data_IF_692889087429
#
_entry.id   IF_692889087429
#
_cell.length_a   1.000
_cell.length_b   1.000
_cell.length_c   1.000
_cell.angle_alpha   90.00
_cell.angle_beta   90.00
_cell.angle_gamma   90.00
#
_symmetry.space_group_name_H-M   'P 1'
#
loop_
_entity.id
_entity.type
_entity.pdbx_description
1 polymer ?
#
# COMPACT_ATOMS: atom_id res chain seq x y z
N UNK A 1 15.71 -19.78 -13.28
CA UNK A 1 15.02 -18.65 -13.47
C UNK A 1 15.42 -17.76 -12.00
N UNK A 2 15.24 -16.02 -12.61
CA UNK A 2 15.81 -15.15 -11.23
C UNK A 2 14.29 -14.98 -10.82
N UNK A 3 14.59 -14.39 -9.24
CA UNK A 3 13.37 -13.51 -8.93
C UNK A 3 13.20 -12.35 -8.38
N UNK A 4 12.30 -11.57 -9.25
CA UNK A 4 13.10 -9.82 -8.92
C UNK A 4 11.65 -9.71 -7.61
N UNK A 5 12.21 -9.30 -6.83
CA UNK A 5 11.81 -8.06 -5.45
C UNK A 5 11.67 -6.91 -5.66
N UNK A 6 10.79 -6.13 -5.64
CA UNK A 6 10.82 -4.77 -6.09
C UNK A 6 10.07 -3.96 -4.47
N UNK A 7 10.39 -2.99 -4.58
CA UNK A 7 9.88 -1.93 -3.59
C UNK A 7 9.14 -1.17 -4.53
N UNK A 8 8.23 -0.33 -4.09
CA UNK A 8 6.98 0.87 -4.68
C UNK A 8 7.97 1.88 -4.85
N UNK A 9 7.62 2.61 -3.37
CA UNK A 9 8.07 3.99 -3.52
C UNK A 9 9.53 4.35 -3.54
N UNK A 10 9.59 5.05 -4.90
CA UNK A 10 11.11 5.69 -4.97
C UNK A 10 11.82 4.80 -5.95
N UNK A 11 11.20 3.45 -6.41
CA UNK A 11 11.65 2.38 -7.09
C UNK A 11 10.99 2.02 -8.38
N UNK A 12 9.52 1.98 -8.51
CA UNK A 12 8.60 1.54 -9.62
C UNK A 12 7.80 2.90 -9.83
N UNK A 13 7.29 3.54 -8.58
CA UNK A 13 6.44 4.71 -8.72
C UNK A 13 6.97 5.95 -7.95
N UNK A 14 6.85 7.35 -8.21
CA UNK A 14 6.95 8.53 -7.43
C UNK A 14 6.86 8.07 -6.14
N UNK A 15 7.44 8.40 -4.87
CA UNK A 15 7.10 8.91 -3.74
C UNK A 15 6.14 10.09 -3.39
N UNK A 16 6.00 11.33 -4.42
CA UNK A 16 5.10 12.62 -4.70
C UNK A 16 4.22 11.73 -4.45
N UNK A 17 3.21 10.32 -5.41
CA UNK A 17 2.37 10.24 -5.79
C UNK A 17 1.16 10.10 -4.66
N UNK A 18 2.03 9.33 -3.62
CA UNK A 18 1.35 9.03 -1.85
C UNK A 18 1.21 10.23 -1.21
N UNK A 19 2.18 11.06 -1.63
CA UNK A 19 2.05 12.59 -1.05
C UNK A 19 0.94 13.34 -1.31
N UNK A 20 1.25 13.36 -2.92
CA UNK A 20 0.50 14.66 -3.16
C UNK A 20 -1.15 13.82 -4.31
N UNK A 21 -0.89 12.55 -4.05
CA UNK A 21 -2.42 12.26 -4.44
C UNK A 21 -3.16 11.32 -3.06
N UNK A 22 -2.11 10.29 -3.05
CA UNK A 22 -2.86 9.21 -2.01
C UNK A 22 -3.81 10.07 -0.68
N UNK A 23 -2.80 10.65 0.26
CA UNK A 23 -3.15 11.06 1.43
C UNK A 23 -4.15 12.11 0.99
N UNK A 24 -3.59 13.27 0.22
CA UNK A 24 -4.82 14.31 -0.05
C UNK A 24 -6.07 13.94 -0.49
N UNK A 25 -6.43 12.66 -1.22
CA UNK A 25 -7.77 12.19 -1.71
C UNK A 25 -8.44 11.97 0.13
N UNK A 26 -7.54 10.35 0.34
CA UNK A 26 -8.04 10.18 1.67
C UNK A 26 -8.26 11.16 2.70
N UNK A 27 -7.60 11.84 3.02
CA UNK A 27 -8.07 13.40 4.06
C UNK A 27 -9.26 13.99 3.48
N UNK A 28 -9.60 14.46 2.68
CA UNK A 28 -10.84 14.80 1.33
C UNK A 28 -11.61 14.36 1.61
N UNK A 29 -11.63 13.20 1.22
CA UNK A 29 -13.11 11.72 0.93
C UNK A 29 -13.43 11.48 2.77
N UNK A 30 -12.55 11.40 3.46
CA UNK A 30 -13.11 10.78 4.70
C UNK A 30 -14.58 11.54 5.53
N UNK A 31 -14.38 12.54 5.56
CA UNK A 31 -15.93 13.54 6.38
C UNK A 31 -17.17 12.82 5.32
N UNK A 32 -16.94 12.30 4.36
CA UNK A 32 -18.08 12.02 3.53
C UNK A 32 -18.27 10.45 3.68
N UNK A 33 -16.89 9.84 3.50
CA UNK A 33 -17.11 8.77 3.78
C UNK A 33 -17.81 8.20 5.26
N UNK A 34 -17.11 8.58 5.91
CA UNK A 34 -17.57 8.23 7.56
C UNK A 34 -19.48 8.60 7.74
N UNK A 35 -19.47 9.70 7.17
CA UNK A 35 -21.14 10.06 7.11
C UNK A 35 -21.70 9.21 6.46
N UNK A 36 -21.67 8.49 5.00
CA UNK A 36 -21.91 7.42 4.26
C UNK A 36 -22.03 5.97 5.40
N UNK A 37 -21.09 5.95 5.42
CA UNK A 37 -20.36 4.34 5.71
C UNK A 37 -19.75 3.93 6.95
N UNK A 38 -19.94 4.99 8.05
CA UNK A 38 -19.28 4.91 9.55
C UNK A 38 -20.15 3.77 10.33
N UNK A 39 -21.59 3.50 9.82
CA UNK A 39 -22.86 2.71 10.21
C UNK A 39 -22.37 1.41 10.02
N UNK A 40 -21.64 0.92 8.91
CA UNK A 40 -20.91 -0.50 8.50
C UNK A 40 -20.30 -1.28 9.67
N UNK A 41 -20.59 -2.62 9.76
CA UNK A 41 -19.55 -2.97 11.03
C UNK A 41 -18.21 -2.88 10.52
N UNK A 42 -17.91 -3.16 9.76
CA UNK A 42 -16.47 -2.70 9.15
C UNK A 42 -15.62 -1.56 8.54
N UNK A 43 -16.17 -1.00 8.67
CA UNK A 43 -16.13 1.15 8.94
C UNK A 43 -15.90 1.36 10.74
N UNK A 44 -17.42 1.06 11.13
CA UNK A 44 -17.34 1.10 12.59
C UNK A 44 -16.34 0.51 13.13
N UNK A 45 -16.03 -1.06 13.61
CA UNK A 45 -14.94 -1.35 14.33
C UNK A 45 -13.44 -0.51 14.55
N UNK A 46 -13.33 0.11 13.02
CA UNK A 46 -12.22 1.34 13.23
C UNK A 46 -11.72 2.52 13.71
N UNK A 47 -13.48 3.22 13.23
CA UNK A 47 -14.16 4.41 14.34
C UNK A 47 -13.62 3.74 15.62
N UNK A 48 -14.34 3.10 16.34
CA UNK A 48 -14.17 2.55 18.03
C UNK A 48 -12.99 2.35 17.90
N UNK A 49 -11.85 2.05 17.76
CA UNK A 49 -10.57 1.84 17.75
C UNK A 49 -9.82 3.28 18.20
N UNK A 50 -10.43 4.12 16.70
CA UNK A 50 -9.85 5.82 16.93
C UNK A 50 -10.94 6.72 18.44
N UNK A 51 -12.10 6.12 18.45
CA UNK A 51 -12.49 6.74 19.39
C UNK A 51 -12.00 6.07 20.99
N UNK A 52 -11.80 5.02 21.28
CA UNK A 52 -10.95 4.34 22.36
C UNK A 52 -9.66 4.94 22.63
N UNK A 53 -9.11 5.56 21.35
CA UNK A 53 -7.41 6.20 22.02
C UNK A 53 -8.01 7.95 22.16
N UNK A 54 -9.14 8.34 21.89
CA UNK A 54 -9.44 9.17 22.19
C UNK A 54 -10.31 9.52 23.68
N UNK A 55 -10.27 8.72 24.44
CA UNK A 55 -10.77 8.97 25.56
C UNK A 55 -12.41 8.15 25.73
N UNK A 56 -12.63 7.53 24.60
CA UNK A 56 -13.95 7.15 24.56
C UNK A 56 -15.30 7.54 23.66
N UNK A 57 -16.19 7.87 24.06
CA UNK A 57 -17.54 8.11 23.72
C UNK A 57 -17.25 9.80 22.91
N UNK A 58 -16.71 9.55 21.38
CA UNK A 58 -16.34 10.64 20.73
C UNK A 58 -17.61 10.64 19.68
N UNK A 59 -17.74 11.61 18.87
CA UNK A 59 -18.69 12.10 17.94
C UNK A 59 -18.02 11.57 16.59
N UNK A 60 -18.66 11.23 15.57
CA UNK A 60 -17.77 10.65 14.45
C UNK A 60 -17.49 11.70 13.74
N UNK A 61 -17.71 13.16 14.25
CA UNK A 61 -16.51 14.14 13.89
C UNK A 61 -15.67 14.38 14.25
N UNK A 62 -15.42 14.05 15.46
CA UNK A 62 -13.99 14.37 16.32
C UNK A 62 -13.36 13.19 16.16
N UNK A 63 -13.87 12.20 15.69
CA UNK A 63 -12.66 10.72 15.27
C UNK A 63 -12.33 11.41 13.39
N UNK A 64 -13.23 11.59 12.66
CA UNK A 64 -12.85 12.60 11.30
C UNK A 64 -11.70 13.41 11.42
N UNK A 65 -11.82 14.53 12.51
CA UNK A 65 -10.98 15.30 13.00
C UNK A 65 -9.30 14.76 13.23
N UNK A 66 -9.77 13.76 14.13
CA UNK A 66 -8.07 12.95 14.69
C UNK A 66 -7.31 12.41 13.61
N UNK A 67 -8.09 11.23 12.54
CA UNK A 67 -7.82 10.68 11.98
C UNK A 67 -6.84 11.60 10.56
N UNK A 68 -7.72 12.95 10.37
CA UNK A 68 -7.53 14.17 9.34
C UNK A 68 -6.37 14.51 10.21
N UNK A 69 -6.15 14.71 11.14
CA UNK A 69 -4.61 15.42 11.72
C UNK A 69 -3.56 13.99 11.55
N UNK A 70 -3.86 12.39 11.74
CA UNK A 70 -2.51 11.44 11.43
C UNK A 70 -2.21 11.71 10.25
N UNK A 71 -3.20 11.46 9.75
CA UNK A 71 -2.79 11.55 8.03
C UNK A 71 -1.83 13.05 7.88
N UNK A 72 -1.88 14.06 8.34
CA UNK A 72 -1.37 14.97 8.23
C UNK A 72 0.15 14.78 8.53
N UNK A 73 0.01 14.18 10.19
CA UNK A 73 1.51 13.75 10.69
C UNK A 73 2.08 12.51 10.14
N UNK A 74 1.35 12.08 9.33
CA UNK A 74 1.79 10.60 8.95
C UNK A 74 1.75 9.49 9.55
N UNK A 75 0.95 9.71 10.34
CA UNK A 75 1.30 8.51 11.82
C UNK A 75 0.64 7.34 10.82
N UNK A 76 1.75 6.29 11.58
CA UNK A 76 1.63 4.57 11.14
C UNK A 76 0.53 3.98 12.41
N UNK A 77 -0.75 4.06 11.65
CA UNK A 77 -1.39 3.44 12.86
C UNK A 77 -2.54 2.49 11.74
N UNK A 78 -2.83 1.26 12.75
CA UNK A 78 -3.21 0.09 11.93
C UNK A 78 -4.82 0.49 11.42
N UNK A 79 -5.77 1.74 12.53
CA UNK A 79 -7.17 1.81 11.68
C UNK A 79 -7.23 2.73 10.89
N UNK A 80 -6.38 4.11 10.60
CA UNK A 80 -6.05 4.41 9.88
C UNK A 80 -5.74 4.05 8.44
N UNK A 81 -4.67 2.94 8.27
CA UNK A 81 -4.36 2.18 7.31
C UNK A 81 -5.63 1.78 6.95
N UNK A 82 -5.87 1.03 7.54
CA UNK A 82 -7.51 -0.01 7.37
C UNK A 82 -8.48 0.97 6.47
N UNK A 83 -8.66 2.20 7.37
CA UNK A 83 -10.00 3.23 6.65
C UNK A 83 -9.42 3.66 5.24
N UNK A 84 -7.70 4.30 4.98
CA UNK A 84 -7.16 4.90 3.90
C UNK A 84 -7.08 3.58 2.48
N UNK A 85 -7.24 2.16 3.91
CA UNK A 85 -7.52 1.50 2.65
C UNK A 85 -8.88 1.57 1.65
N UNK A 86 -10.04 1.15 2.39
CA UNK A 86 -11.19 1.27 1.49
C UNK A 86 -11.51 2.36 1.26
N UNK A 87 -11.09 3.92 1.53
CA UNK A 87 -11.04 5.19 0.69
C UNK A 87 -10.38 5.00 -0.73
N UNK A 88 -9.08 4.28 -0.53
CA UNK A 88 -8.42 4.39 -1.87
C UNK A 88 -9.47 3.22 -2.75
N UNK A 89 -9.86 2.04 -2.17
CA UNK A 89 -10.41 1.08 -3.08
C UNK A 89 -11.26 1.80 -4.38
N UNK A 90 -12.53 2.66 -3.03
CA UNK A 90 -13.72 3.67 -3.39
C UNK A 90 -12.64 4.13 -4.94
N UNK A 91 -11.72 5.04 -4.34
CA UNK A 91 -10.96 5.76 -5.51
C UNK A 91 -10.92 5.52 -6.64
N UNK A 92 -10.39 4.34 -6.60
CA UNK A 92 -9.53 3.99 -7.74
C UNK A 92 -10.94 2.85 -8.37
N UNK A 93 -11.97 2.44 -7.46
CA UNK A 93 -12.93 1.76 -8.39
C UNK A 93 -13.84 3.10 -9.25
N UNK A 94 -13.86 4.10 -8.45
CA UNK A 94 -14.53 5.50 -9.70
C UNK A 94 -13.60 6.12 -10.46
N UNK A 95 -12.78 5.78 -10.65
CA UNK A 95 -11.88 6.00 -11.43
C UNK A 95 -11.26 7.88 -11.02
N UNK A 96 -11.54 8.10 -9.93
CA UNK A 96 -11.21 9.48 -9.22
C UNK A 96 -9.29 9.56 -9.67
N UNK A 97 -9.11 8.98 -9.60
CA UNK A 97 -7.20 8.61 -10.04
C UNK A 97 -6.56 7.37 -10.54
N UNK A 98 -5.51 7.41 -10.84
CA UNK A 98 -4.65 6.01 -11.31
C UNK A 98 -3.48 6.34 -10.69
N UNK A 99 -2.86 4.72 -10.49
CA UNK A 99 -1.17 4.81 -9.32
C UNK A 99 -0.61 5.07 -10.49
N UNK A 100 0.53 6.23 -10.15
CA UNK A 100 1.45 6.32 -11.06
C UNK A 100 2.52 4.98 -11.52
N UNK A 101 3.16 4.76 -12.31
CA UNK A 101 4.27 4.09 -12.60
C UNK A 101 4.96 4.67 -13.56
N UNK A 102 6.70 4.55 -13.09
CA UNK A 102 7.70 4.66 -13.97
C UNK A 102 7.24 3.88 -14.80
N UNK A 103 7.50 4.94 -16.15
CA UNK A 103 7.64 4.14 -17.74
C UNK A 103 8.60 2.64 -17.63
N UNK A 104 9.58 3.37 -17.76
CA UNK A 104 10.72 2.51 -17.66
C UNK A 104 10.54 1.11 -16.51
N UNK A 105 10.24 0.77 -15.30
CA UNK A 105 9.62 0.41 -14.19
C UNK A 105 8.75 -0.66 -15.29
N UNK A 106 7.52 0.09 -15.78
CA UNK A 106 6.48 -0.66 -16.34
C UNK A 106 6.94 -1.77 -17.68
N UNK A 107 8.15 -1.23 -18.17
CA UNK A 107 8.62 -1.89 -19.34
C UNK A 107 9.49 -2.92 -18.60
N UNK A 108 10.57 -2.84 -17.73
CA UNK A 108 10.93 -3.73 -17.24
C UNK A 108 10.53 -5.06 -17.07
N UNK A 109 9.31 -4.56 -16.33
CA UNK A 109 8.47 -5.55 -15.42
C UNK A 109 8.14 -6.64 -16.39
N UNK A 110 7.39 -5.99 -17.75
CA UNK A 110 6.90 -6.57 -19.17
C UNK A 110 8.12 -7.20 -19.42
N UNK A 111 9.16 -6.73 -19.46
CA UNK A 111 10.34 -7.40 -20.21
C UNK A 111 10.52 -8.68 -19.46
N UNK A 112 10.76 -8.78 -18.10
CA UNK A 112 11.54 -9.84 -16.89
C UNK A 112 10.41 -10.95 -16.87
N UNK A 113 8.88 -10.69 -17.03
CA UNK A 113 7.73 -11.23 -17.08
C UNK A 113 7.94 -12.12 -18.43
N UNK A 114 8.38 -11.68 -19.30
CA UNK A 114 8.09 -12.42 -20.51
C UNK A 114 9.54 -12.91 -20.73
N UNK A 115 10.64 -12.77 -20.05
CA UNK A 115 11.39 -13.61 -20.36
C UNK A 115 11.72 -14.87 -18.92
N UNK A 116 10.36 -14.89 -18.31
CA UNK A 116 9.97 -16.02 -17.14
C UNK A 116 10.58 -15.50 -15.92
N UNK A 117 11.20 -14.53 -15.65
CA UNK A 117 11.29 -14.62 -14.47
C UNK A 117 10.63 -14.34 -13.20
N UNK A 118 10.74 -14.85 -12.20
CA UNK A 118 9.38 -13.95 -10.95
C UNK A 118 9.08 -12.75 -10.24
N UNK A 119 8.06 -12.31 -10.22
CA UNK A 119 8.37 -10.69 -9.97
C UNK A 119 7.61 -10.61 -8.79
N UNK A 120 8.35 -10.05 -7.70
CA UNK A 120 7.13 -9.33 -6.25
C UNK A 120 7.66 -8.60 -5.61
N UNK A 121 6.57 -7.98 -5.08
CA UNK A 121 6.72 -6.80 -4.40
C UNK A 121 6.90 -7.31 -2.73
N UNK A 122 7.58 -5.68 -2.33
CA UNK A 122 7.80 -5.81 -0.88
C UNK A 122 7.90 -4.55 -0.35
N UNK A 123 6.96 -3.73 0.24
CA UNK A 123 6.51 -2.11 0.63
C UNK A 123 5.82 -1.92 1.33
N UNK A 124 6.13 -1.17 2.93
CA UNK A 124 5.15 -0.92 3.55
C UNK A 124 3.71 -0.45 3.63
N UNK A 125 3.15 -0.33 2.49
CA UNK A 125 1.84 -0.62 2.03
C UNK A 125 1.31 -2.30 2.23
N UNK A 126 -0.22 -1.99 2.94
CA UNK A 126 -0.50 -3.03 3.31
C UNK A 126 -0.77 -4.16 1.48
N UNK A 127 -1.01 -5.14 1.86
CA UNK A 127 -1.37 -6.14 0.77
C UNK A 127 -2.04 -5.84 -0.41
N UNK A 128 -3.17 -5.59 -0.09
CA UNK A 128 -4.37 -5.08 -0.56
C UNK A 128 -4.35 -3.90 -1.56
N UNK A 129 -3.40 -2.60 -0.52
CA UNK A 129 -3.25 -1.41 -0.82
C UNK A 129 -2.31 -1.33 -2.29
N UNK A 130 -1.27 -2.45 -2.10
CA UNK A 130 -0.01 -3.17 -3.12
C UNK A 130 -1.16 -3.29 -4.23
N UNK A 131 -2.19 -4.48 -4.22
CA UNK A 131 -3.05 -4.60 -5.63
C UNK A 131 -3.99 -4.15 -6.36
N UNK A 132 -3.78 -3.07 -5.25
CA UNK A 132 -4.67 -1.61 -6.01
C UNK A 132 -3.87 -0.61 -6.43
N UNK A 133 -3.10 -0.05 -6.09
CA UNK A 133 -2.10 0.22 -6.47
C UNK A 133 -1.48 -0.31 -8.38
N UNK A 134 -1.01 -1.79 -8.04
CA UNK A 134 -0.78 -2.57 -9.21
C UNK A 134 -1.99 -2.43 -10.23
N UNK A 135 -3.15 -2.72 -9.76
CA UNK A 135 -4.29 -3.30 -10.33
C UNK A 135 -5.24 -1.71 -11.14
N UNK A 136 -5.27 -0.35 -10.66
CA UNK A 136 -5.10 0.34 -11.23
C UNK A 136 -4.01 1.46 -11.42
N UNK A 137 -3.23 1.24 -12.09
CA UNK A 137 -1.93 1.70 -12.45
C UNK A 137 -2.17 2.80 -14.04
N UNK A 138 -1.57 3.71 -14.32
CA UNK A 138 -2.00 4.36 -15.09
C UNK A 138 -0.87 3.54 -16.62
N UNK A 139 -0.51 2.93 -16.49
CA UNK A 139 -0.28 1.85 -17.52
C UNK A 139 -1.26 0.67 -17.53
N UNK A 140 -2.56 0.86 -16.69
CA UNK A 140 -3.04 -0.72 -17.19
C UNK A 140 -3.14 -0.76 -15.62
N UNK A 141 -3.75 -2.64 -15.67
CA UNK A 141 -3.80 -3.71 -14.65
C UNK A 141 -1.90 -4.15 -14.51
N UNK A 142 -1.65 -4.07 -14.04
CA UNK A 142 -0.57 -4.45 -14.05
C UNK A 142 -0.23 -6.08 -13.06
N UNK A 143 -1.28 -6.55 -12.10
CA UNK A 143 -1.22 -7.54 -11.37
C UNK A 143 -0.85 -9.01 -11.47
N UNK A 144 -1.10 -9.41 -13.06
CA UNK A 144 -0.75 -10.74 -13.64
C UNK A 144 0.63 -10.55 -14.06
N UNK A 145 1.43 -9.56 -13.64
CA UNK A 145 2.98 -9.47 -13.69
C UNK A 145 3.60 -9.69 -12.61
N UNK A 146 2.64 -9.66 -11.43
CA UNK A 146 3.25 -10.06 -9.97
C UNK A 146 3.18 -11.50 -9.35
N UNK A 147 3.59 -11.80 -8.80
CA UNK A 147 3.61 -13.43 -8.07
C UNK A 147 3.56 -13.59 -6.75
N UNK A 148 3.76 -12.52 -5.96
CA UNK A 148 4.33 -12.47 -4.34
C UNK A 148 4.31 -11.11 -3.99
N UNK A 149 3.55 -10.32 -3.37
CA UNK A 149 2.85 -9.67 -2.31
C UNK A 149 3.41 -9.79 -0.80
N UNK A 150 4.43 -8.75 -0.24
CA UNK A 150 5.15 -8.49 1.06
C UNK A 150 4.68 -7.00 1.64
N UNK A 151 4.05 -6.91 2.88
CA UNK A 151 4.67 -5.88 3.62
C UNK A 151 4.93 -6.33 5.00
N UNK A 152 4.43 -5.40 5.21
CA UNK A 152 5.30 -5.11 7.01
C UNK A 152 5.34 -6.26 8.36
N UNK A 153 3.42 -6.76 7.83
CA UNK A 153 3.32 -8.48 8.49
C UNK A 153 4.37 -9.38 8.72
N UNK A 154 5.39 -9.04 7.00
CA UNK A 154 6.24 -9.90 6.66
C UNK A 154 7.69 -10.03 7.89
N UNK A 155 7.78 -8.61 7.88
CA UNK A 155 8.60 -7.80 8.76
C UNK A 155 9.01 -6.45 8.75
N UNK A 156 9.88 -5.55 9.55
CA UNK A 156 10.54 -4.47 8.45
C UNK A 156 11.35 -4.90 7.73
N UNK A 157 11.63 -3.67 6.43
CA UNK A 157 12.66 -4.04 5.77
C UNK A 157 13.96 -3.98 5.71
N UNK A 158 14.16 -3.65 6.77
CA UNK A 158 15.94 -3.40 7.51
C UNK A 158 16.15 -4.74 8.51
N UNK A 159 15.47 -5.47 8.19
CA UNK A 159 15.18 -6.73 8.90
C UNK A 159 15.76 -8.03 8.30
N UNK A 160 17.14 -8.36 8.50
CA UNK A 160 17.48 -9.63 7.48
C UNK A 160 16.52 -10.74 7.82
N UNK A 161 15.66 -10.47 8.81
CA UNK A 161 14.65 -12.00 9.21
C UNK A 161 13.43 -11.85 7.81
N UNK A 162 13.17 -10.44 7.62
CA UNK A 162 12.10 -10.45 6.70
C UNK A 162 12.32 -10.63 5.51
N UNK A 163 13.41 -10.36 5.13
CA UNK A 163 14.21 -11.37 3.71
C UNK A 163 14.39 -13.09 3.66
N UNK A 164 14.47 -13.47 5.10
CA UNK A 164 14.37 -14.95 4.82
C UNK A 164 13.15 -15.51 4.79
N UNK A 165 12.05 -14.62 5.31
CA UNK A 165 10.79 -15.42 5.60
C UNK A 165 9.56 -15.17 3.92
N UNK A 166 10.75 -13.88 3.18
CA UNK A 166 10.06 -13.62 1.60
C UNK A 166 11.04 -15.02 0.89
N UNK A 167 12.11 -15.18 1.07
CA UNK A 167 13.02 -16.43 0.59
C UNK A 167 11.79 -17.23 0.59
N UNK A 168 11.58 -17.95 1.76
CA UNK A 168 11.85 -19.40 2.19
C UNK A 168 9.59 -19.23 1.22
N UNK A 169 8.97 -18.32 1.55
CA UNK A 169 7.44 -18.14 0.87
C UNK A 169 7.63 -18.17 -0.95
N UNK A 170 8.48 -17.87 -0.98
CA UNK A 170 8.80 -18.04 -2.67
C UNK A 170 9.69 -19.19 -3.11
N UNK A 171 9.74 -19.79 -2.38
CA UNK A 171 10.41 -20.68 -2.31
C UNK A 171 11.59 -21.13 -3.40
N UNK A 172 12.78 -19.72 -3.33
CA UNK A 172 13.75 -20.15 -3.98
C UNK A 172 14.91 -20.01 -3.56
N UNK A 173 16.17 -20.21 -3.99
CA UNK A 173 17.60 -19.27 -2.91
C UNK A 173 17.48 -18.18 -3.09
N UNK A 174 18.04 -17.99 -2.15
CA UNK A 174 18.12 -16.31 -1.49
C UNK A 174 19.57 -15.39 -2.92
N UNK A 175 20.20 -16.81 -3.41
CA UNK A 175 20.94 -16.04 -4.22
C UNK A 175 20.03 -15.25 -5.43
N UNK A 176 19.55 -16.61 -5.74
CA UNK A 176 18.18 -16.24 -6.99
C UNK A 176 17.79 -15.08 -6.83
N UNK A 177 17.47 -14.36 -6.05
CA UNK A 177 16.42 -13.51 -5.85
C UNK A 177 17.33 -11.85 -5.93
N UNK A 178 16.99 -10.84 -6.83
CA UNK A 178 17.54 -9.75 -6.85
C UNK A 178 15.99 -8.60 -6.10
N UNK A 179 16.62 -8.23 -5.29
CA UNK A 179 15.94 -7.09 -4.40
C UNK A 179 16.22 -5.19 -5.07
N UNK A 180 14.96 -4.50 -5.35
CA UNK A 180 15.12 -3.27 -6.12
C UNK A 180 14.79 -2.48 -5.28
N UNK A 181 15.63 -1.51 -4.82
CA UNK A 181 14.91 -0.26 -3.61
C UNK A 181 15.99 0.61 -4.03
N UNK A 182 15.46 1.89 -3.31
CA UNK A 182 15.58 3.49 -3.63
C UNK A 182 16.50 3.84 -2.26
N UNK A 183 16.19 3.07 -1.31
CA UNK A 183 17.04 2.74 0.15
C UNK A 183 17.89 2.30 -0.02
N UNK A 184 18.87 2.23 0.52
CA UNK A 184 20.59 1.36 0.55
C UNK A 184 20.49 1.11 2.16
N UNK A 185 19.66 1.00 2.66
CA UNK A 185 19.53 0.40 4.57
C UNK A 185 18.96 -0.86 4.35
N UNK A 186 17.68 -0.76 2.91
CA UNK A 186 16.94 -2.16 2.98
C UNK A 186 17.50 -3.15 2.11
#
# INVERSE_FOLDING_TARGET
MKTILTDIEGTTSSISFVKDVLFPYARRALPAFVAAHGREPEVRRWLDVVAAENGGLCQDEMIVETLQGWIDADRKHTALKALQGMLWEKGYGSADFTAHMYPDAVEALGRWHAAGHRIAVYSSGSVPAQKLFFGHSDAGDLTPLISGWFDTETGGKREAESYRRIVSALGVPAAEVLFLSDVVEE
#
